data_IF_230784291564
#
_entry.id   IF_230784291564
#
_cell.length_a   1.000
_cell.length_b   1.000
_cell.length_c   1.000
_cell.angle_alpha   90.00
_cell.angle_beta   90.00
_cell.angle_gamma   90.00
#
_symmetry.space_group_name_H-M   'P 1'
#
loop_
_entity.id
_entity.type
_entity.pdbx_description
1 polymer ?
#
# COMPACT_ATOMS: atom_id res chain seq x y z
N UNK A 1 -25.16 19.81 9.89
CA UNK A 1 -24.45 20.93 10.76
C UNK A 1 -24.34 20.72 12.03
N UNK A 2 -23.18 20.43 12.49
CA UNK A 2 -22.71 20.01 13.42
C UNK A 2 -21.74 20.30 14.03
N UNK A 3 -21.80 21.48 14.88
CA UNK A 3 -20.58 22.64 15.57
C UNK A 3 -19.36 21.88 16.24
N UNK A 4 -18.01 22.77 15.49
CA UNK A 4 -16.88 21.95 16.57
C UNK A 4 -16.65 22.76 17.69
N UNK A 5 -17.39 22.03 19.15
CA UNK A 5 -17.24 22.50 20.55
C UNK A 5 -14.98 22.95 20.16
N UNK A 6 -14.89 24.49 20.36
CA UNK A 6 -13.92 24.57 20.87
C UNK A 6 -13.40 24.34 22.47
N UNK A 7 -11.93 23.83 22.64
CA UNK A 7 -11.72 23.36 24.13
C UNK A 7 -10.96 24.49 24.43
N UNK A 8 -11.74 25.25 25.34
CA UNK A 8 -11.00 26.46 26.26
C UNK A 8 -10.29 25.62 27.17
N UNK A 9 -9.31 26.05 26.80
CA UNK A 9 -8.21 26.17 28.29
C UNK A 9 -8.72 27.37 29.44
N UNK A 10 -8.94 26.80 30.52
CA UNK A 10 -9.70 27.17 32.07
C UNK A 10 -7.89 27.61 32.43
N UNK A 11 -7.82 29.15 32.36
CA UNK A 11 -6.43 29.79 33.60
C UNK A 11 -7.34 29.85 34.59
N UNK A 12 -6.63 28.79 35.65
CA UNK A 12 -7.53 28.96 37.50
C UNK A 12 -6.43 30.28 38.06
N UNK A 13 -7.03 31.19 37.68
CA UNK A 13 -6.38 32.21 38.75
C UNK A 13 -6.37 32.47 40.10
N UNK A 14 -5.71 32.00 41.08
CA UNK A 14 -5.72 31.92 42.32
C UNK A 14 -5.20 33.33 42.71
N UNK A 15 -6.30 34.16 43.06
CA UNK A 15 -5.35 35.56 44.05
C UNK A 15 -5.33 35.03 45.22
N UNK A 16 -3.78 34.97 46.11
CA UNK A 16 -3.43 34.98 47.27
C UNK A 16 -2.82 36.21 47.74
N UNK A 17 -3.46 36.52 48.85
CA UNK A 17 -3.09 37.55 49.68
C UNK A 17 -1.68 38.28 49.87
N UNK A 18 -1.08 39.25 50.04
CA UNK A 18 -0.40 40.42 50.53
C UNK A 18 0.72 39.55 51.72
N UNK A 19 1.93 39.52 51.26
CA UNK A 19 3.19 39.56 51.97
C UNK A 19 4.21 39.86 51.36
N UNK A 20 4.95 40.67 51.66
CA UNK A 20 6.18 41.48 51.25
C UNK A 20 7.20 40.58 50.92
N UNK A 21 7.11 39.51 50.45
CA UNK A 21 8.26 38.59 49.83
C UNK A 21 9.09 38.97 48.59
N UNK A 22 10.52 39.39 48.92
CA UNK A 22 11.27 39.97 47.72
C UNK A 22 11.53 38.55 47.04
N UNK A 23 10.45 38.84 45.91
CA UNK A 23 10.71 37.29 44.75
C UNK A 23 12.35 37.90 44.27
N UNK A 24 12.91 36.54 44.09
CA UNK A 24 14.43 36.72 43.46
C UNK A 24 14.06 36.74 42.44
N UNK A 25 14.29 37.69 41.45
CA UNK A 25 14.54 37.91 40.12
C UNK A 25 14.73 37.09 39.48
N UNK A 26 13.71 35.37 39.00
CA UNK A 26 13.92 34.22 38.07
C UNK A 26 14.34 34.79 37.02
N UNK A 27 15.61 35.22 36.44
CA UNK A 27 16.42 35.14 35.16
C UNK A 27 15.80 34.49 34.12
N UNK A 28 14.52 35.31 33.36
CA UNK A 28 13.60 34.85 32.31
C UNK A 28 14.29 33.50 31.72
N UNK A 29 13.96 32.24 32.21
CA UNK A 29 14.24 30.73 31.37
C UNK A 29 14.64 31.45 29.54
N UNK A 30 15.37 31.57 29.22
CA UNK A 30 15.68 31.92 27.83
C UNK A 30 14.73 30.70 26.77
N UNK A 31 13.71 31.13 26.66
CA UNK A 31 12.47 30.29 25.69
C UNK A 31 13.53 29.17 24.94
N UNK A 32 13.65 27.87 25.27
CA UNK A 32 14.51 27.14 24.53
C UNK A 32 14.39 27.26 23.24
N UNK A 33 15.07 27.21 22.26
CA UNK A 33 15.06 27.93 20.92
C UNK A 33 14.71 26.65 19.79
N UNK A 34 13.54 26.96 19.31
CA UNK A 34 12.89 26.02 18.78
C UNK A 34 14.30 25.39 17.39
N UNK A 35 14.49 24.01 17.53
CA UNK A 35 15.23 23.12 16.68
C UNK A 35 14.24 22.26 15.65
N UNK A 36 15.34 22.66 14.62
CA UNK A 36 14.27 22.19 13.13
C UNK A 36 15.36 20.82 12.51
N UNK A 37 14.79 19.83 12.65
CA UNK A 37 15.50 18.55 11.81
C UNK A 37 15.33 19.25 10.28
N UNK A 38 16.71 18.67 9.34
CA UNK A 38 17.01 19.07 8.31
C UNK A 38 16.62 18.10 7.28
N UNK A 39 17.21 16.56 7.82
CA UNK A 39 17.36 15.60 7.21
C UNK A 39 16.53 14.43 7.28
N UNK A 40 15.83 14.07 6.55
CA UNK A 40 14.77 12.68 6.85
C UNK A 40 15.50 11.93 5.60
N UNK A 41 15.72 10.96 5.79
CA UNK A 41 15.92 9.91 5.10
C UNK A 41 15.31 8.62 5.17
N UNK A 42 14.96 7.62 4.29
CA UNK A 42 14.47 6.17 4.12
C UNK A 42 15.50 5.22 3.96
N UNK A 43 15.82 4.18 4.76
CA UNK A 43 16.79 3.54 4.80
C UNK A 43 16.73 2.57 3.22
N UNK A 44 14.89 1.73 3.27
CA UNK A 44 14.86 1.55 1.67
C UNK A 44 13.67 2.61 1.71
N UNK A 45 12.89 2.90 0.42
CA UNK A 45 12.26 3.92 -0.23
C UNK A 45 10.99 2.81 -0.17
N UNK A 46 11.53 1.40 -0.20
CA UNK A 46 10.49 0.45 -1.19
C UNK A 46 10.47 -0.89 -0.42
N UNK A 47 9.66 -1.69 -0.52
CA UNK A 47 9.02 -3.33 0.45
C UNK A 47 8.43 -3.99 -0.60
N UNK A 48 8.16 -5.32 -0.46
CA UNK A 48 7.27 -5.83 -1.29
C UNK A 48 6.27 -6.76 -0.42
N UNK A 49 4.95 -6.69 -0.57
CA UNK A 49 4.10 -6.91 0.11
C UNK A 49 4.74 -8.48 0.80
N UNK A 50 4.48 -8.94 1.58
CA UNK A 50 4.83 -10.11 2.69
C UNK A 50 3.62 -10.41 3.37
N UNK A 51 2.24 -9.85 3.68
CA UNK A 51 1.41 -10.37 4.37
C UNK A 51 1.27 -9.64 5.51
N UNK A 52 2.75 -9.13 5.99
CA UNK A 52 2.44 -8.62 7.44
C UNK A 52 2.85 -6.88 7.52
N UNK A 53 2.23 -6.32 8.40
CA UNK A 53 2.68 -4.58 8.69
C UNK A 53 4.26 -4.76 8.61
N UNK A 54 4.37 -3.51 7.84
CA UNK A 54 5.98 -3.07 7.32
C UNK A 54 5.96 -1.36 7.66
N UNK A 55 6.74 -1.24 8.46
CA UNK A 55 7.07 0.30 8.36
C UNK A 55 8.58 0.58 7.72
N UNK A 56 8.55 1.75 7.50
CA UNK A 56 9.46 2.59 6.94
C UNK A 56 10.94 2.45 7.98
N UNK A 57 12.10 2.56 7.96
CA UNK A 57 13.31 2.68 8.65
C UNK A 57 13.85 3.86 8.30
N UNK A 58 13.86 4.62 9.02
CA UNK A 58 13.99 6.27 8.86
C UNK A 58 15.27 6.54 9.56
N UNK A 59 16.09 7.24 8.96
CA UNK A 59 17.32 8.37 9.65
C UNK A 59 16.65 9.77 9.84
N UNK A 60 16.69 10.45 10.95
CA UNK A 60 16.12 11.88 11.10
C UNK A 60 17.53 12.46 11.83
N UNK A 61 18.02 13.75 10.97
CA UNK A 61 19.06 14.22 11.55
C UNK A 61 18.49 15.77 11.83
N UNK A 62 19.07 16.45 12.57
CA UNK A 62 19.48 17.62 12.95
C UNK A 62 21.05 18.49 13.16
N UNK A 63 21.29 19.30 12.02
CA UNK A 63 22.96 19.14 11.59
C UNK A 63 23.49 17.85 11.25
N UNK A 64 24.73 17.73 12.39
CA UNK A 64 25.77 16.22 12.33
C UNK A 64 24.54 15.23 13.42
N UNK A 65 24.12 15.75 14.49
CA UNK A 65 23.21 14.74 15.29
C UNK A 65 22.00 13.87 14.89
N UNK A 66 22.13 12.88 15.02
CA UNK A 66 21.09 11.63 14.53
C UNK A 66 19.93 11.73 15.88
N UNK A 67 18.68 11.78 15.57
CA UNK A 67 17.15 11.75 16.30
C UNK A 67 16.86 10.74 16.55
N UNK A 68 16.68 10.65 18.03
CA UNK A 68 15.64 9.42 18.10
C UNK A 68 14.39 9.37 18.22
N UNK A 69 13.87 8.51 17.70
CA UNK A 69 12.36 8.08 17.75
C UNK A 69 11.63 7.58 19.16
N UNK A 70 10.57 8.61 19.62
CA UNK A 70 9.98 8.70 21.19
C UNK A 70 10.32 9.60 22.03
N UNK A 71 11.58 10.49 21.89
CA UNK A 71 12.33 11.35 22.22
C UNK A 71 12.44 12.43 21.58
N UNK A 72 12.90 12.78 20.20
CA UNK A 72 13.09 14.11 19.39
C UNK A 72 11.93 14.06 18.72
N UNK A 73 11.35 13.21 17.94
CA UNK A 73 10.33 12.88 16.92
C UNK A 73 9.18 11.59 17.73
N UNK A 74 8.08 11.57 16.72
CA UNK A 74 7.52 10.26 16.65
C UNK A 74 6.92 10.22 15.23
N UNK A 75 6.54 8.97 14.78
CA UNK A 75 6.48 8.92 13.41
C UNK A 75 4.97 8.18 13.39
N UNK A 76 3.78 9.04 12.77
CA UNK A 76 2.37 8.53 12.29
C UNK A 76 2.23 8.34 10.64
N UNK A 77 1.22 8.29 10.58
CA UNK A 77 1.06 7.25 9.30
C UNK A 77 -0.51 8.54 8.89
N UNK A 78 -0.32 8.42 7.62
CA UNK A 78 -2.28 9.35 6.91
C UNK A 78 -3.26 8.51 7.42
N UNK A 79 -4.07 8.83 7.91
CA UNK A 79 -5.46 8.88 8.26
C UNK A 79 -6.07 7.40 7.06
N UNK A 80 -6.48 6.20 7.90
CA UNK A 80 -7.17 5.18 7.16
C UNK A 80 -6.18 4.33 6.27
N UNK A 81 -5.16 4.88 6.30
CA UNK A 81 -3.45 4.39 6.16
C UNK A 81 -3.59 2.75 6.55
N UNK A 82 -3.38 1.93 5.67
CA UNK A 82 -3.32 0.69 6.24
C UNK A 82 -1.35 0.43 5.82
N UNK A 83 -0.68 0.13 6.48
CA UNK A 83 0.75 -0.89 6.53
C UNK A 83 0.93 -2.00 6.03
N UNK A 84 -0.28 -2.59 6.08
CA UNK A 84 -0.49 -4.34 5.75
C UNK A 84 -0.67 -4.00 4.27
N UNK A 85 -1.21 -3.22 3.43
CA UNK A 85 -1.39 -3.39 1.69
C UNK A 85 -0.08 -3.02 1.26
N UNK A 86 -0.41 -3.59 -0.04
CA UNK A 86 0.77 -3.01 -1.29
C UNK A 86 -0.08 -0.94 -1.30
N UNK A 87 0.85 -0.55 -2.56
CA UNK A 87 0.68 0.93 -2.36
C UNK A 87 1.86 1.83 -1.78
N UNK A 88 1.25 3.24 -2.51
CA UNK A 88 2.13 4.21 -1.73
C UNK A 88 1.61 4.60 -0.63
N UNK A 89 2.73 4.86 0.39
CA UNK A 89 2.05 5.50 1.71
C UNK A 89 2.88 6.24 2.54
N UNK A 90 2.37 7.46 2.76
CA UNK A 90 2.34 8.86 3.82
C UNK A 90 2.98 8.33 4.48
N UNK A 91 4.45 8.94 5.12
CA UNK A 91 4.90 8.92 6.65
C UNK A 91 4.95 10.00 6.98
N UNK A 92 4.70 10.59 8.06
CA UNK A 92 4.77 11.54 8.74
C UNK A 92 5.71 11.91 10.08
N UNK A 93 6.86 12.85 9.66
CA UNK A 93 7.66 12.54 11.05
C UNK A 93 7.54 14.04 11.61
N UNK A 94 7.36 13.97 12.92
CA UNK A 94 6.23 14.86 13.77
C UNK A 94 7.38 15.38 15.08
N UNK A 95 7.89 16.14 15.11
CA UNK A 95 8.99 16.51 15.97
C UNK A 95 8.17 16.95 17.60
N UNK A 96 8.89 16.39 18.70
CA UNK A 96 8.75 16.60 20.30
C UNK A 96 9.76 17.08 20.81
N UNK A 97 9.39 17.63 21.92
CA UNK A 97 10.33 18.32 22.82
C UNK A 97 10.77 19.54 22.13
N UNK A 98 11.65 19.48 22.00
CA UNK A 98 12.56 21.00 21.38
C UNK A 98 12.60 20.86 19.98
N UNK A 99 11.90 19.96 19.11
CA UNK A 99 11.54 19.66 17.70
C UNK A 99 9.92 19.94 17.28
N UNK A 100 9.41 20.57 18.89
CA UNK A 100 7.72 20.43 18.66
C UNK A 100 7.64 21.89 17.37
N UNK A 101 6.27 21.03 16.50
CA UNK A 101 6.04 21.92 15.55
C UNK A 101 6.49 22.24 14.74
N UNK A 102 7.85 21.31 14.45
CA UNK A 102 8.22 20.49 13.54
C UNK A 102 7.86 19.37 12.63
N UNK A 103 8.00 19.61 10.99
CA UNK A 103 7.37 18.30 10.64
C UNK A 103 8.04 18.05 9.05
N UNK A 104 8.27 16.52 8.88
CA UNK A 104 8.34 16.43 7.00
C UNK A 104 7.54 14.92 7.09
N UNK A 105 7.45 14.78 5.88
CA UNK A 105 6.61 14.20 5.25
C UNK A 105 7.27 13.14 4.09
N UNK A 106 7.69 11.48 4.48
CA UNK A 106 8.05 11.14 3.38
C UNK A 106 7.21 10.20 2.49
N UNK A 107 7.20 9.79 1.53
CA UNK A 107 6.89 8.86 0.54
C UNK A 107 7.64 7.38 0.49
N UNK A 108 6.44 5.99 0.93
CA UNK A 108 7.42 5.00 1.11
C UNK A 108 6.31 4.07 0.50
N UNK A 109 6.87 3.06 -0.21
CA UNK A 109 6.08 2.21 -1.32
C UNK A 109 6.29 0.93 -0.48
N UNK A 110 4.84 -0.37 -0.62
CA UNK A 110 4.64 -1.23 -0.46
C UNK A 110 4.56 -2.18 -1.69
N UNK A 111 5.27 -2.63 -2.71
CA UNK A 111 4.65 -3.01 -3.94
C UNK A 111 4.06 -4.41 -4.35
N UNK A 112 3.29 -4.62 -4.90
CA UNK A 112 3.26 -6.11 -5.05
C UNK A 112 3.51 -6.76 -5.46
N UNK A 113 3.24 -8.35 -4.36
CA UNK A 113 4.50 -9.61 -4.44
C UNK A 113 3.95 -10.00 -6.11
N UNK A 114 5.06 -10.99 -6.35
CA UNK A 114 4.87 -12.15 -7.48
C UNK A 114 3.52 -13.52 -6.90
N UNK A 115 2.77 -13.36 -7.63
CA UNK A 115 1.57 -14.59 -8.01
C UNK A 115 2.78 -15.94 -8.40
N UNK A 116 3.20 -16.49 -7.41
CA UNK A 116 4.37 -18.06 -7.88
C UNK A 116 3.35 -19.11 -8.46
N UNK A 117 2.28 -19.12 -7.99
CA UNK A 117 1.93 -20.36 -8.51
C UNK A 117 0.75 -20.02 -9.42
N UNK A 118 0.73 -19.31 -10.42
CA UNK A 118 -0.93 -19.39 -11.65
C UNK A 118 0.01 -19.99 -12.78
N UNK A 119 -0.83 -21.33 -13.02
CA UNK A 119 -0.29 -22.19 -13.92
C UNK A 119 -1.91 -22.63 -14.65
N UNK A 120 -1.57 -23.14 -16.29
CA UNK A 120 -2.42 -23.54 -16.94
C UNK A 120 -2.04 -24.94 -17.42
N UNK A 121 -3.00 -25.51 -17.31
CA UNK A 121 -2.99 -27.34 -17.38
C UNK A 121 -2.08 -27.24 -18.54
N UNK A 122 -2.21 -26.35 -19.98
CA UNK A 122 -2.12 -26.58 -20.85
C UNK A 122 -1.83 -25.04 -21.87
N UNK A 123 -0.76 -25.12 -22.33
CA UNK A 123 -0.39 -23.85 -22.85
C UNK A 123 -1.15 -23.43 -24.56
N UNK A 124 -1.09 -24.79 -25.14
CA UNK A 124 -1.75 -24.91 -26.84
C UNK A 124 -2.48 -25.95 -26.31
N UNK A 125 -3.77 -25.86 -27.49
CA UNK A 125 -4.71 -26.87 -27.46
C UNK A 125 -5.37 -27.41 -29.23
N UNK A 126 -5.08 -28.43 -29.99
CA UNK A 126 -6.01 -28.51 -30.90
C UNK A 126 -7.85 -28.89 -30.92
N UNK A 127 -8.40 -28.46 -31.01
CA UNK A 127 -9.56 -28.74 -31.30
C UNK A 127 -10.80 -28.59 -32.68
N UNK A 128 -11.44 -29.62 -32.28
CA UNK A 128 -12.03 -29.52 -33.59
C UNK A 128 -13.37 -28.98 -33.22
N UNK A 129 -13.96 -28.59 -34.91
CA UNK A 129 -15.12 -28.00 -34.75
C UNK A 129 -16.33 -28.23 -33.95
N UNK A 130 -17.58 -27.96 -33.25
CA UNK A 130 -18.27 -28.65 -32.48
C UNK A 130 -18.14 -29.53 -31.11
N UNK A 131 -16.74 -29.01 -31.06
CA UNK A 131 -16.25 -30.06 -29.47
C UNK A 131 -15.52 -29.30 -28.54
N UNK A 132 -15.41 -29.73 -27.47
CA UNK A 132 -14.47 -28.84 -26.47
C UNK A 132 -13.35 -29.48 -25.48
N UNK A 133 -12.84 -28.35 -25.14
CA UNK A 133 -11.93 -28.86 -23.95
C UNK A 133 -12.05 -28.63 -22.74
N UNK A 134 -11.07 -28.66 -21.55
CA UNK A 134 -10.78 -27.84 -20.86
C UNK A 134 -9.74 -27.47 -20.12
N UNK A 135 -9.48 -26.29 -19.98
CA UNK A 135 -8.04 -25.91 -19.16
C UNK A 135 -8.20 -25.81 -17.66
N UNK A 136 -7.35 -26.65 -17.01
CA UNK A 136 -7.10 -26.47 -15.54
C UNK A 136 -6.27 -24.94 -15.37
N UNK A 137 -7.03 -24.24 -14.37
CA UNK A 137 -6.26 -23.17 -13.76
C UNK A 137 -6.09 -23.37 -12.26
N UNK A 138 -4.64 -23.68 -12.32
CA UNK A 138 -4.16 -23.84 -10.97
C UNK A 138 -3.52 -21.84 -10.14
N UNK A 139 -3.89 -21.62 -8.90
CA UNK A 139 -4.03 -20.52 -8.57
C UNK A 139 -4.52 -20.57 -6.74
N UNK A 140 -3.91 -19.45 -6.75
CA UNK A 140 -4.22 -19.00 -5.11
C UNK A 140 -6.16 -19.39 -4.61
N UNK A 141 -6.36 -19.57 -4.16
CA UNK A 141 -8.34 -19.91 -3.46
C UNK A 141 -8.99 -18.58 -3.65
N UNK A 142 -7.88 -17.37 -3.06
CA UNK A 142 -8.78 -15.83 -2.61
C UNK A 142 -8.63 -15.36 -4.43
N UNK A 143 -7.75 -15.68 -5.57
CA UNK A 143 -7.52 -14.81 -6.29
C UNK A 143 -8.65 -15.28 -7.13
N UNK A 144 -8.76 -14.04 -8.02
CA UNK A 144 -10.13 -13.80 -9.39
C UNK A 144 -9.29 -14.11 -10.28
N UNK A 145 -9.96 -15.51 -11.31
CA UNK A 145 -9.72 -15.63 -12.49
C UNK A 145 -10.67 -15.02 -13.69
N UNK A 146 -10.50 -14.43 -14.49
CA UNK A 146 -11.41 -13.67 -15.81
C UNK A 146 -10.72 -14.20 -16.88
N UNK A 147 -11.33 -15.06 -18.17
CA UNK A 147 -11.10 -15.66 -18.93
C UNK A 147 -11.71 -14.97 -20.03
N UNK A 148 -11.10 -14.72 -21.83
CA UNK A 148 -11.45 -14.34 -23.10
C UNK A 148 -10.95 -14.76 -23.94
N UNK A 149 -11.68 -14.64 -24.80
CA UNK A 149 -10.92 -15.09 -26.28
C UNK A 149 -10.63 -14.17 -26.81
N UNK A 150 -9.58 -14.11 -28.11
CA UNK A 150 -9.75 -13.56 -28.90
C UNK A 150 -10.70 -13.45 -30.34
N UNK A 151 -11.82 -14.48 -30.16
CA UNK A 151 -12.72 -14.33 -31.15
C UNK A 151 -14.06 -15.27 -30.15
N UNK A 152 -14.84 -14.61 -29.43
CA UNK A 152 -15.95 -15.64 -28.71
C UNK A 152 -16.76 -16.39 -29.52
N UNK A 153 -17.09 -15.87 -30.85
CA UNK A 153 -18.27 -16.30 -31.66
C UNK A 153 -17.40 -17.82 -32.12
N UNK A 154 -16.04 -17.50 -32.10
CA UNK A 154 -15.66 -19.01 -32.99
C UNK A 154 -15.30 -19.81 -31.89
N UNK A 155 -14.27 -19.22 -30.18
CA UNK A 155 -14.02 -20.26 -29.65
C UNK A 155 -14.45 -19.65 -28.57
N UNK A 156 -15.65 -19.96 -28.16
CA UNK A 156 -16.18 -19.63 -26.65
C UNK A 156 -14.57 -20.18 -24.90
N UNK A 157 -14.70 -19.16 -23.94
CA UNK A 157 -14.56 -19.82 -22.93
C UNK A 157 -15.40 -19.65 -21.57
N UNK A 158 -15.60 -20.96 -20.86
CA UNK A 158 -16.55 -19.98 -19.66
C UNK A 158 -15.61 -19.82 -18.71
N UNK A 159 -15.89 -19.36 -17.56
CA UNK A 159 -15.19 -19.09 -16.11
C UNK A 159 -14.54 -20.06 -15.39
N UNK A 160 -15.01 -21.36 -16.19
CA UNK A 160 -14.05 -22.65 -15.57
C UNK A 160 -12.87 -22.92 -16.52
N UNK A 161 -12.94 -22.41 -17.55
CA UNK A 161 -11.85 -22.47 -18.56
C UNK A 161 -12.03 -23.99 -19.38
N UNK A 162 -13.46 -24.07 -19.70
CA UNK A 162 -13.88 -25.13 -20.73
C UNK A 162 -14.05 -24.12 -22.19
N UNK A 163 -13.34 -24.21 -23.08
CA UNK A 163 -12.93 -23.83 -24.28
C UNK A 163 -14.22 -24.73 -24.95
N UNK A 164 -14.97 -24.10 -26.06
CA UNK A 164 -16.04 -24.63 -26.89
C UNK A 164 -16.00 -24.06 -28.02
N UNK A 165 -15.47 -24.92 -29.31
CA UNK A 165 -15.30 -24.23 -30.40
C UNK A 165 -16.86 -24.94 -31.33
N UNK A 166 -17.47 -23.60 -32.09
CA UNK A 166 -18.60 -23.44 -32.91
C UNK A 166 -18.49 -23.97 -33.91
N UNK A 167 -19.55 -25.01 -34.15
CA UNK A 167 -19.61 -25.78 -35.50
C UNK A 167 -19.46 -25.22 -36.90
N UNK A 168 -19.69 -23.73 -36.98
CA UNK A 168 -19.27 -23.08 -37.91
C UNK A 168 -17.70 -22.43 -37.53
N UNK A 169 -17.10 -22.36 -36.66
CA UNK A 169 -15.80 -21.58 -37.02
C UNK A 169 -14.82 -21.81 -38.10
N UNK A 170 -14.34 -21.20 -38.34
CA UNK A 170 -13.18 -21.11 -39.36
C UNK A 170 -11.86 -21.74 -38.65
N UNK A 171 -11.18 -22.80 -39.39
CA UNK A 171 -9.95 -23.23 -38.93
C UNK A 171 -8.58 -22.33 -38.97
N UNK A 172 -8.09 -22.16 -37.97
CA UNK A 172 -7.05 -21.27 -37.28
C UNK A 172 -6.47 -21.04 -36.44
N UNK A 173 -5.88 -20.40 -36.10
CA UNK A 173 -5.05 -20.04 -34.53
C UNK A 173 -6.40 -19.04 -33.83
N UNK A 174 -6.58 -19.20 -32.53
CA UNK A 174 -7.02 -18.46 -31.47
C UNK A 174 -6.66 -18.42 -30.33
N UNK A 175 -6.54 -17.46 -29.50
CA UNK A 175 -6.14 -17.40 -28.27
C UNK A 175 -7.29 -17.15 -27.14
N UNK A 176 -6.98 -18.15 -26.23
CA UNK A 176 -8.07 -17.54 -24.82
C UNK A 176 -6.70 -17.76 -23.84
N UNK A 177 -7.03 -16.20 -23.03
CA UNK A 177 -6.68 -15.75 -22.26
C UNK A 177 -7.42 -15.83 -20.40
N UNK A 178 -6.56 -15.98 -19.50
CA UNK A 178 -6.66 -15.98 -18.11
C UNK A 178 -6.10 -15.04 -17.44
N UNK A 179 -6.90 -14.08 -16.88
CA UNK A 179 -6.13 -13.06 -15.95
C UNK A 179 -6.44 -13.04 -14.48
N UNK A 180 -5.76 -13.10 -13.70
CA UNK A 180 -5.49 -14.03 -12.45
C UNK A 180 -4.96 -12.81 -11.62
N UNK A 181 -5.93 -12.25 -10.91
CA UNK A 181 -6.08 -10.68 -9.28
C UNK A 181 -5.99 -11.42 -7.99
N UNK A 182 -4.83 -10.98 -7.74
CA UNK A 182 -4.85 -11.38 -5.92
C UNK A 182 -4.60 -9.83 -5.14
N UNK A 183 -5.21 -9.66 -4.46
CA UNK A 183 -5.52 -8.37 -3.57
C UNK A 183 -3.72 -8.18 -3.32
N UNK A 184 -3.09 -7.34 -3.31
CA UNK A 184 -1.79 -7.20 -2.71
C UNK A 184 -0.79 -7.76 -3.77
N UNK A 185 -1.43 -7.84 -4.52
CA UNK A 185 -0.36 -9.12 -5.83
C UNK A 185 -0.44 -8.60 -7.37
N UNK A 186 0.65 -8.73 -7.92
CA UNK A 186 0.65 -7.95 -9.46
C UNK A 186 -0.10 -9.13 -10.13
N UNK A 187 -0.81 -8.86 -11.08
CA UNK A 187 -1.53 -9.39 -11.49
C UNK A 187 -1.30 -10.38 -12.90
N UNK A 188 -1.51 -11.55 -12.92
CA UNK A 188 -0.76 -12.63 -14.05
C UNK A 188 -1.95 -12.81 -15.02
N UNK A 189 -1.25 -12.74 -15.95
CA UNK A 189 -1.94 -12.90 -17.30
C UNK A 189 -1.12 -14.77 -18.17
N UNK A 190 -2.02 -15.27 -18.41
CA UNK A 190 -1.87 -16.96 -18.89
C UNK A 190 -2.59 -16.63 -20.06
N UNK A 191 -1.59 -17.18 -21.44
CA UNK A 191 -2.09 -17.02 -22.78
C UNK A 191 -2.36 -18.49 -23.21
N UNK A 192 -2.94 -19.52 -23.87
CA UNK A 192 -3.51 -20.36 -24.59
C UNK A 192 -3.88 -20.59 -25.94
N UNK A 193 -3.22 -20.91 -26.92
CA UNK A 193 -3.27 -21.31 -28.09
C UNK A 193 -4.02 -22.41 -28.46
N UNK A 194 -5.19 -21.98 -29.37
CA UNK A 194 -6.21 -23.06 -29.74
C UNK A 194 -6.32 -22.51 -31.11
N UNK A 195 -5.88 -24.07 -31.63
CA UNK A 195 -5.87 -24.91 -33.17
C UNK A 195 -7.15 -25.06 -33.32
N UNK A 196 -8.05 -24.87 -33.92
CA UNK A 196 -9.15 -25.10 -34.48
C UNK A 196 -9.10 -25.76 -36.01
N UNK A 197 -9.35 -26.93 -36.04
CA UNK A 197 -9.01 -28.43 -37.18
C UNK A 197 -10.69 -28.47 -37.54
#
# INVERSE_FOLDING_TARGET
MKSIKKLAVIMLSAMVLFGTMTVPTMAAAKSPTKQTFNTVSLKKKTTTYNGKTQHPVLTVKAGKTTLKNGKDYVITYKYGQSMKTAGKKTVYINGIGRYAGFYKTVAYTINPAVQKNVKVSKSSVAVKRGKATTIKLTKAKAAKATWTSSNSKAVKVSKTGKITVAKNAKKGKYTVKVTVKLANHKTVTKTVKVTVK
#
